data_IF_819774400128
#
_entry.id   IF_819774400128
#
_cell.length_a   1.000
_cell.length_b   1.000
_cell.length_c   1.000
_cell.angle_alpha   90.00
_cell.angle_beta   90.00
_cell.angle_gamma   90.00
#
_symmetry.space_group_name_H-M   'P 1'
#
loop_
_entity.id
_entity.type
_entity.pdbx_description
1 polymer ?
#
# COMPACT_ATOMS: atom_id res chain seq x y z
N UNK A 1 2.76 12.14 12.47
CA UNK A 1 1.57 11.29 10.83
C UNK A 1 1.08 9.89 11.18
N UNK A 2 -0.16 9.56 10.89
CA UNK A 2 -1.32 9.07 10.68
C UNK A 2 -0.56 8.03 10.15
N UNK A 3 -1.20 6.68 10.81
CA UNK A 3 -0.86 5.05 9.61
C UNK A 3 -1.24 5.60 8.18
N UNK A 4 -2.56 6.49 8.11
CA UNK A 4 -3.02 6.83 6.97
C UNK A 4 -1.61 7.34 5.85
N UNK A 5 -1.62 8.89 6.39
CA UNK A 5 -0.48 9.40 6.18
C UNK A 5 0.74 8.61 5.13
N UNK A 6 1.40 7.33 6.08
CA UNK A 6 2.48 6.92 6.14
C UNK A 6 2.18 6.14 4.55
N UNK A 7 0.98 5.27 4.77
CA UNK A 7 0.74 4.56 3.72
C UNK A 7 0.68 5.09 2.45
N UNK A 8 0.26 6.56 2.60
CA UNK A 8 -0.12 7.04 1.00
C UNK A 8 0.99 7.75 0.88
N UNK A 9 2.37 7.84 1.78
CA UNK A 9 3.48 8.37 1.70
C UNK A 9 4.09 7.59 0.65
N UNK A 10 4.61 6.03 1.17
CA UNK A 10 4.30 5.01 1.06
C UNK A 10 4.60 4.80 -1.03
N UNK A 11 3.08 4.46 -0.62
CA UNK A 11 2.33 3.97 -2.18
C UNK A 11 2.67 5.50 -3.12
N UNK A 12 2.76 6.45 -2.56
CA UNK A 12 3.33 7.70 -3.16
C UNK A 12 4.60 7.85 -4.20
N UNK A 13 5.79 7.02 -3.37
CA UNK A 13 6.93 6.93 -3.28
C UNK A 13 7.16 5.66 -4.21
N UNK A 14 6.57 4.58 -4.44
CA UNK A 14 6.81 3.40 -4.56
C UNK A 14 5.92 3.95 -6.22
N UNK A 15 5.34 4.01 -6.33
CA UNK A 15 4.64 3.90 -7.66
C UNK A 15 4.70 5.40 -7.95
N UNK A 16 5.18 5.83 -7.75
CA UNK A 16 5.68 7.38 -8.20
C UNK A 16 4.18 8.30 -8.74
N UNK A 17 3.56 8.25 -7.81
CA UNK A 17 1.75 9.08 -7.91
C UNK A 17 1.71 10.03 -6.69
N UNK A 18 0.71 10.81 -6.90
CA UNK A 18 0.99 12.48 -5.67
C UNK A 18 -0.31 11.55 -4.15
N UNK A 19 0.58 12.17 -3.65
CA UNK A 19 -0.19 11.34 -2.81
C UNK A 19 -1.76 11.35 -1.87
N UNK A 20 -2.14 12.87 -2.78
CA UNK A 20 -3.56 13.04 -3.30
C UNK A 20 -4.41 12.12 -3.81
N UNK A 21 -4.59 10.99 -3.71
CA UNK A 21 -5.03 9.82 -4.11
C UNK A 21 -6.37 9.04 -3.71
N UNK A 22 -7.32 8.79 -4.35
CA UNK A 22 -8.54 8.40 -3.65
C UNK A 22 -8.31 7.19 -2.72
N UNK A 23 -9.03 6.48 -1.38
CA UNK A 23 -8.40 5.62 -0.96
C UNK A 23 -9.46 3.96 -1.52
N UNK A 24 -9.74 4.17 -2.58
CA UNK A 24 -10.56 3.54 -3.38
C UNK A 24 -10.01 3.30 -4.21
N UNK A 25 -8.92 3.81 -4.89
CA UNK A 25 -8.20 3.88 -6.26
C UNK A 25 -7.20 2.19 -5.99
N UNK A 26 -7.04 1.28 -7.07
CA UNK A 26 -6.98 0.20 -7.48
C UNK A 26 -5.48 0.60 -7.72
N UNK A 27 -4.25 -0.06 -7.32
CA UNK A 27 -2.84 -0.09 -7.63
C UNK A 27 -3.00 -0.38 -8.86
N UNK A 28 -3.74 -1.32 -9.26
CA UNK A 28 -2.95 -1.78 -10.77
C UNK A 28 -3.96 -0.56 -11.66
N UNK A 29 -5.27 -1.20 -11.37
CA UNK A 29 -6.46 -0.31 -12.32
C UNK A 29 -6.25 1.00 -12.76
N UNK A 30 -5.99 2.02 -11.69
CA UNK A 30 -6.08 3.03 -11.53
C UNK A 30 -4.66 4.13 -11.33
N UNK A 31 -3.51 3.12 -10.88
CA UNK A 31 -2.36 3.94 -10.60
C UNK A 31 -1.40 3.09 -11.48
N UNK A 32 -1.82 2.03 -12.72
CA UNK A 32 -1.15 1.66 -13.50
C UNK A 32 0.26 0.84 -13.03
N UNK A 33 -0.21 0.24 -11.63
CA UNK A 33 1.09 -0.45 -10.86
C UNK A 33 1.20 -2.10 -11.64
N UNK A 34 2.01 -2.74 -11.67
CA UNK A 34 1.54 -4.19 -12.15
C UNK A 34 2.10 -4.96 -11.30
N UNK A 35 2.17 -6.25 -11.06
CA UNK A 35 2.61 -6.90 -9.92
C UNK A 35 3.94 -6.84 -9.85
N UNK A 36 4.60 -6.84 -10.10
CA UNK A 36 6.39 -6.24 -9.29
C UNK A 36 6.23 -5.50 -8.45
N UNK A 37 5.48 -4.10 -9.16
CA UNK A 37 4.95 -3.05 -8.21
C UNK A 37 4.64 -2.92 -7.18
N UNK A 38 3.09 -4.28 -6.88
CA UNK A 38 2.71 -4.53 -6.21
C UNK A 38 3.30 -5.04 -5.12
N UNK A 39 4.40 -6.27 -5.59
CA UNK A 39 5.34 -6.91 -4.43
C UNK A 39 6.20 -5.59 -3.93
N UNK A 40 6.96 -5.11 -4.80
CA UNK A 40 7.56 -4.12 -3.96
C UNK A 40 6.87 -3.01 -3.03
N UNK A 41 5.74 -2.74 -3.23
CA UNK A 41 4.99 -2.07 -2.57
C UNK A 41 4.75 -2.57 -1.19
N UNK A 42 4.30 -3.79 -1.06
CA UNK A 42 4.17 -4.56 0.23
C UNK A 42 5.10 -4.65 0.99
N UNK A 43 6.59 -4.73 -0.11
CA UNK A 43 7.96 -4.59 1.16
C UNK A 43 7.97 -3.48 1.62
N UNK A 44 7.61 -2.49 0.71
CA UNK A 44 7.78 -0.99 1.58
C UNK A 44 7.09 -0.91 2.95
N UNK A 45 6.15 -1.46 2.57
CA UNK A 45 4.85 -1.10 3.71
C UNK A 45 5.74 -2.24 4.28
N UNK A 46 5.70 -3.36 4.83
CA UNK A 46 6.38 -4.26 5.54
C UNK A 46 7.96 -3.26 6.79
N UNK A 47 8.49 -2.57 6.11
CA UNK A 47 9.69 -2.05 6.21
C UNK A 47 9.26 -0.64 7.04
N UNK A 48 8.16 0.17 6.12
CA UNK A 48 8.01 1.29 7.41
C UNK A 48 7.11 1.09 8.47
N UNK A 49 6.52 -0.30 8.52
CA UNK A 49 5.46 -0.44 9.06
C UNK A 49 6.44 -1.54 10.78
N UNK A 50 7.10 -1.84 10.41
CA UNK A 50 8.29 -3.06 10.96
C UNK A 50 7.06 -3.86 11.33
N UNK A 51 6.84 -4.38 10.07
CA UNK A 51 5.76 -5.75 10.12
C UNK A 51 5.82 -7.00 8.79
N UNK A 52 5.27 -7.69 9.18
CA UNK A 52 5.53 -9.18 8.11
C UNK A 52 4.19 -9.30 7.74
N UNK A 53 4.04 -9.45 6.20
CA UNK A 53 2.43 -9.42 5.08
C UNK A 53 2.74 -10.50 4.68
N UNK A 54 2.06 -11.81 4.89
CA UNK A 54 1.85 -13.24 4.22
C UNK A 54 1.49 -12.80 2.95
N UNK A 55 1.98 -13.47 2.11
CA UNK A 55 1.60 -13.36 0.49
C UNK A 55 -0.26 -13.85 0.56
N UNK A 56 -0.51 -14.12 0.99
CA UNK A 56 -1.88 -14.14 0.67
C UNK A 56 -2.69 -13.28 0.99
N UNK A 57 -2.12 -12.22 2.29
CA UNK A 57 -3.09 -11.02 2.47
C UNK A 57 -2.37 -10.09 1.35
N UNK A 58 -1.31 -10.15 0.69
CA UNK A 58 -0.71 -9.47 0.15
C UNK A 58 -1.75 -9.25 -1.12
N UNK A 59 -1.94 -10.33 -1.44
CA UNK A 59 -3.02 -10.63 -2.22
C UNK A 59 -3.77 -10.02 -2.55
N UNK A 60 -4.66 -9.07 -1.04
CA UNK A 60 -6.16 -8.94 -1.11
C UNK A 60 -5.67 -7.70 -0.79
N UNK A 61 -4.45 -6.65 -0.74
CA UNK A 61 -4.36 -5.32 -0.52
C UNK A 61 -4.28 -5.05 -2.10
N UNK A 62 -5.30 -4.48 -2.54
CA UNK A 62 -5.26 -4.20 -4.63
C UNK A 62 -5.52 -2.25 -4.32
N UNK A 63 -5.95 -1.72 -2.87
CA UNK A 63 -6.13 -0.47 -2.80
C UNK A 63 -5.16 0.01 -1.42
N UNK A 64 -5.82 1.39 -1.52
CA UNK A 64 -4.66 2.25 -0.58
C UNK A 64 -5.90 2.16 0.87
N UNK A 65 -6.93 1.85 0.53
CA UNK A 65 -7.56 1.81 1.75
C UNK A 65 -8.04 0.71 2.23
N UNK A 66 -7.27 -0.81 1.79
CA UNK A 66 -6.96 -2.24 2.09
C UNK A 66 -5.70 -2.47 2.41
N UNK A 67 -4.75 -1.66 2.05
CA UNK A 67 -3.34 -1.49 2.80
C UNK A 67 -3.18 -0.55 4.45
N UNK A 68 -4.38 0.30 4.60
CA UNK A 68 -4.58 0.93 5.64
C UNK A 68 -5.16 0.17 6.36
N UNK A 69 -6.40 -0.47 6.40
CA UNK A 69 -7.00 -1.71 6.93
C UNK A 69 -6.35 -2.53 7.83
N UNK A 70 -5.43 -3.03 6.42
CA UNK A 70 -4.55 -4.31 6.82
C UNK A 70 -3.06 -3.90 8.32
N UNK A 71 -2.57 -2.66 7.79
CA UNK A 71 -1.83 -2.04 8.98
C UNK A 71 -2.29 -1.73 10.38
N UNK A 72 -3.68 -1.34 10.27
CA UNK A 72 -4.12 -1.09 11.27
C UNK A 72 -4.47 -1.97 12.48
N UNK A 73 -4.74 -3.27 11.72
CA UNK A 73 -5.08 -4.67 12.12
C UNK A 73 -3.97 -4.92 12.84
N UNK A 74 -2.97 -4.66 12.06
CA UNK A 74 -1.38 -4.93 12.66
C UNK A 74 -1.02 -4.66 13.47
N UNK A 75 -1.23 -3.42 14.31
CA UNK A 75 -0.32 -2.68 14.90
C UNK A 75 -1.05 -2.36 16.15
#
# INVERSE_FOLDING_TARGET
MSIEDRVRKVVSEQLDVNTDIDNNASFIDDLGADSLDTVELVMSLEEEFDCEIADEEAENITTIKQAIDYINANT
#
